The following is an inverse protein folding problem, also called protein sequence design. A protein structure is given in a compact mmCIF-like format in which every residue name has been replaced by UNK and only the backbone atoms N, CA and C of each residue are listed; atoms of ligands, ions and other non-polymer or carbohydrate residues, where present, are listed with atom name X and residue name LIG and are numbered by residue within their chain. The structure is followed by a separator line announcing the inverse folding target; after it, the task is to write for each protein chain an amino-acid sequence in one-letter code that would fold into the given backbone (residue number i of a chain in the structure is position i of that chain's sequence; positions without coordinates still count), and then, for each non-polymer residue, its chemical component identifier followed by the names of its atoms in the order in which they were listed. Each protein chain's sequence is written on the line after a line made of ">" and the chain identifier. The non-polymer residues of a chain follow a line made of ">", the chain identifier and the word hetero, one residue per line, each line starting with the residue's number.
data_IF_717775058334
#
_entry.id   IF_717775058334
#
_cell.length_a   1.000
_cell.length_b   1.000
_cell.length_c   1.000
_cell.angle_alpha   90.00
_cell.angle_beta   90.00
_cell.angle_gamma   90.00
#
_symmetry.space_group_name_H-M   'P 1'
#
loop_
_entity.id
_entity.type
_entity.pdbx_description
1 polymer ?
#
# COMPACT_ATOMS: atom_id res chain seq x y z
N UNK A 1 -10.08 43.88 -9.03
CA UNK A 1 -8.93 43.33 -8.19
C UNK A 1 -9.50 42.31 -7.34
N UNK A 2 -9.80 40.87 -7.99
CA UNK A 2 -10.91 40.11 -6.97
C UNK A 2 -9.93 38.71 -6.28
N UNK A 3 -10.24 39.40 -4.81
CA UNK A 3 -9.42 38.36 -4.16
C UNK A 3 -9.53 36.81 -3.80
N UNK A 4 -8.66 36.29 -4.15
CA UNK A 4 -8.62 34.69 -4.05
C UNK A 4 -8.68 34.37 -2.23
N UNK A 5 -9.55 33.15 -2.52
CA UNK A 5 -10.18 32.80 -0.89
C UNK A 5 -9.11 31.94 -0.69
N UNK A 6 -9.08 31.62 0.92
CA UNK A 6 -7.59 31.33 1.21
C UNK A 6 -7.47 29.90 0.81
N UNK A 7 -6.43 29.16 0.34
CA UNK A 7 -6.05 27.65 -0.06
C UNK A 7 -6.86 26.89 0.53
N UNK A 8 -7.63 26.35 -0.25
CA UNK A 8 -8.92 24.87 -0.04
C UNK A 8 -8.06 23.66 0.14
N UNK A 9 -8.18 23.55 0.99
CA UNK A 9 -7.59 21.84 1.81
C UNK A 9 -8.27 20.87 1.27
N UNK A 10 -9.42 21.34 0.11
CA UNK A 10 -10.37 20.28 -0.38
C UNK A 10 -9.82 20.42 -1.85
N UNK A 11 -9.93 19.15 -2.45
CA UNK A 11 -9.82 18.70 -4.68
C UNK A 11 -10.18 19.77 -4.66
N UNK A 12 -10.08 20.98 -5.76
CA UNK A 12 -11.43 21.07 -6.54
C UNK A 12 -11.52 20.31 -7.28
N UNK A 13 -13.07 20.35 -8.11
CA UNK A 13 -13.57 19.05 -8.96
C UNK A 13 -13.07 19.58 -9.89
N UNK A 14 -12.41 20.70 -10.97
CA UNK A 14 -11.46 20.33 -11.75
C UNK A 14 -10.32 19.44 -11.60
N UNK A 15 -9.45 19.84 -10.50
CA UNK A 15 -8.77 18.89 -10.18
C UNK A 15 -9.13 17.15 -10.16
N UNK A 16 -10.36 16.97 -9.52
CA UNK A 16 -11.10 15.99 -9.79
C UNK A 16 -11.28 15.31 -10.64
N UNK A 17 -12.05 16.07 -12.05
CA UNK A 17 -12.18 15.43 -13.23
C UNK A 17 -10.73 15.47 -13.95
N UNK A 18 -10.17 15.95 -13.85
CA UNK A 18 -8.79 15.91 -14.63
C UNK A 18 -7.81 14.92 -14.59
N UNK A 19 -7.66 14.23 -13.28
CA UNK A 19 -7.08 13.37 -12.01
C UNK A 19 -8.43 11.79 -12.99
N UNK A 20 -9.33 11.76 -12.87
CA UNK A 20 -10.31 10.89 -13.12
C UNK A 20 -10.01 10.60 -14.76
N UNK A 21 -10.06 11.71 -15.71
CA UNK A 21 -9.36 11.33 -17.21
C UNK A 21 -8.45 11.00 -17.55
N UNK A 22 -7.10 11.39 -16.94
CA UNK A 22 -5.55 10.83 -17.00
C UNK A 22 -5.50 9.73 -16.63
N UNK A 23 -6.58 9.12 -15.64
CA UNK A 23 -6.58 7.46 -15.45
C UNK A 23 -7.78 6.83 -16.18
N UNK A 24 -7.97 7.25 -16.74
CA UNK A 24 -9.16 6.43 -17.68
C UNK A 24 -8.11 6.35 -18.78
N UNK A 25 -7.64 6.87 -19.42
CA UNK A 25 -6.22 7.18 -20.82
C UNK A 25 -5.57 5.76 -19.86
N UNK A 26 -4.98 5.72 -19.25
CA UNK A 26 -4.26 4.64 -18.71
C UNK A 26 -4.81 3.32 -17.62
N UNK A 27 -4.79 2.34 -18.38
CA UNK A 27 -5.56 1.05 -17.74
C UNK A 27 -4.36 0.46 -16.77
N UNK A 28 -3.26 0.51 -17.48
CA UNK A 28 -2.16 0.09 -16.34
C UNK A 28 -1.95 0.43 -14.93
N UNK A 29 -1.72 1.85 -14.64
CA UNK A 29 -1.63 2.55 -13.39
C UNK A 29 -3.27 2.76 -13.23
N UNK A 30 -4.13 2.66 -13.60
CA UNK A 30 -5.55 2.52 -13.12
C UNK A 30 -5.31 1.47 -11.79
N UNK A 31 -5.19 0.33 -12.93
CA UNK A 31 -5.25 -1.05 -12.19
C UNK A 31 -4.02 -1.64 -11.17
N UNK A 32 -3.06 -0.78 -11.30
CA UNK A 32 -2.43 -0.97 -10.69
C UNK A 32 -1.46 -2.19 -10.20
N UNK A 33 -1.26 -3.02 -11.26
CA UNK A 33 -1.06 -4.74 -11.24
C UNK A 33 0.20 -3.97 -11.97
N UNK A 34 1.39 -5.05 -11.67
CA UNK A 34 2.53 -5.06 -12.18
C UNK A 34 2.77 -5.75 -12.83
N UNK A 35 3.05 -5.70 -13.97
CA UNK A 35 3.57 -6.72 -15.19
C UNK A 35 4.74 -6.69 -15.74
N UNK A 36 5.14 -7.77 -16.61
CA UNK A 36 6.12 -7.50 -17.25
C UNK A 36 7.30 -6.18 -17.74
N UNK A 37 6.02 -5.86 -18.51
CA UNK A 37 5.79 -4.51 -18.84
C UNK A 37 5.53 -2.92 -18.39
N UNK A 38 5.00 -3.62 -17.72
CA UNK A 38 4.37 -2.04 -15.93
C UNK A 38 5.05 -2.50 -15.14
N UNK A 39 6.25 -1.61 -14.71
CA UNK A 39 7.18 -1.89 -13.58
C UNK A 39 6.49 -0.63 -12.26
N UNK A 40 7.59 -0.91 -11.15
CA UNK A 40 7.45 0.37 -10.56
C UNK A 40 7.66 1.66 -10.71
N UNK A 41 8.94 1.56 -11.06
CA UNK A 41 9.44 2.80 -11.79
C UNK A 41 8.89 3.78 -13.12
N UNK A 42 8.20 2.53 -14.03
CA UNK A 42 7.01 3.16 -14.43
C UNK A 42 6.00 3.71 -14.22
N UNK A 43 5.05 3.21 -13.74
CA UNK A 43 4.17 3.42 -12.44
C UNK A 43 4.26 4.87 -11.79
N UNK A 44 5.57 4.82 -10.69
CA UNK A 44 6.19 6.22 -10.43
C UNK A 44 6.09 7.23 -11.37
N UNK A 45 6.80 7.28 -12.70
CA UNK A 45 7.00 8.22 -13.96
C UNK A 45 5.15 9.02 -14.04
N UNK A 46 4.73 8.20 -14.29
CA UNK A 46 3.31 7.94 -14.90
C UNK A 46 2.68 9.06 -13.39
N UNK A 47 2.93 8.40 -12.21
CA UNK A 47 1.78 9.21 -11.39
C UNK A 47 2.99 10.83 -11.17
N UNK A 48 4.17 10.77 -11.37
CA UNK A 48 4.49 12.28 -11.38
C UNK A 48 4.31 13.45 -12.48
N UNK A 49 4.35 12.49 -14.07
CA UNK A 49 3.54 13.52 -14.99
C UNK A 49 1.66 13.68 -14.65
N UNK A 50 1.55 12.77 -13.93
CA UNK A 50 0.02 12.94 -13.70
C UNK A 50 -0.11 14.04 -12.31
N UNK A 51 0.99 14.10 -11.49
CA UNK A 51 1.00 15.36 -10.16
C UNK A 51 1.40 16.39 -11.21
N UNK A 52 2.22 16.45 -11.68
CA UNK A 52 2.63 18.04 -12.47
C UNK A 52 1.58 18.60 -13.32
N UNK A 53 0.78 17.87 -14.24
CA UNK A 53 0.07 18.23 -14.64
C UNK A 53 -1.51 18.60 -13.68
N UNK A 54 -1.74 18.34 -12.92
CA UNK A 54 -2.58 18.34 -11.76
C UNK A 54 -2.24 19.87 -11.15
N UNK A 55 -1.04 20.36 -10.97
CA UNK A 55 0.05 21.14 -10.03
C UNK A 55 -0.23 22.43 -10.72
N UNK A 56 -0.33 22.23 -11.82
CA UNK A 56 -0.42 23.64 -13.29
C UNK A 56 -1.87 23.93 -13.17
N UNK A 57 -2.69 23.55 -12.96
CA UNK A 57 -3.74 23.97 -12.50
C UNK A 57 -4.01 25.05 -11.38
N UNK A 58 -4.61 26.02 -11.14
CA UNK A 58 -4.65 26.60 -10.01
C UNK A 58 -5.08 25.83 -8.66
N UNK A 59 -4.40 26.46 -7.55
CA UNK A 59 -5.18 25.35 -6.21
C UNK A 59 -3.79 24.74 -5.51
N UNK A 60 -4.30 23.94 -4.69
CA UNK A 60 -3.71 22.97 -3.99
C UNK A 60 -2.28 22.55 -5.08
N UNK A 61 -1.07 22.63 -4.74
CA UNK A 61 -0.03 21.74 -5.22
C UNK A 61 0.63 20.26 -4.42
N UNK A 62 0.92 19.31 -5.02
CA UNK A 62 0.67 18.09 -4.18
C UNK A 62 1.63 17.37 -4.52
N UNK A 63 2.19 16.19 -3.87
CA UNK A 63 3.64 15.23 -4.70
C UNK A 63 2.42 14.22 -4.88
N UNK A 64 2.79 13.28 -6.03
CA UNK A 64 2.47 11.89 -7.21
C UNK A 64 1.98 10.89 -5.71
N UNK A 65 2.27 10.85 -4.76
CA UNK A 65 1.96 9.97 -3.76
C UNK A 65 0.60 10.15 -3.10
N UNK A 66 0.65 11.88 -3.08
CA UNK A 66 -0.56 12.30 -2.26
C UNK A 66 -1.59 12.28 -3.54
N UNK A 67 -1.81 12.10 -4.97
CA UNK A 67 -2.45 12.13 -5.83
C UNK A 67 -3.02 10.71 -6.00
N UNK A 68 -1.71 9.60 -5.68
CA UNK A 68 -2.20 8.39 -6.00
C UNK A 68 -3.05 8.19 -4.64
N UNK A 69 -2.70 8.21 -3.57
CA UNK A 69 -3.88 8.18 -2.12
C UNK A 69 -5.03 8.73 -2.68
N UNK A 70 -5.28 10.17 -3.14
CA UNK A 70 -6.48 10.47 -3.56
C UNK A 70 -7.40 9.21 -4.46
N UNK A 71 -6.30 8.96 -5.17
CA UNK A 71 -7.31 7.77 -6.04
C UNK A 71 -7.90 7.13 -5.38
N UNK A 72 -7.26 6.31 -4.35
CA UNK A 72 -7.28 5.20 -3.75
C UNK A 72 -8.77 5.47 -2.78
N UNK A 73 -8.56 6.89 -1.97
CA UNK A 73 -9.72 6.79 -1.60
C UNK A 73 -10.76 7.04 -2.60
N UNK A 74 -11.02 7.63 -3.45
CA UNK A 74 -11.76 8.11 -4.25
C UNK A 74 -12.53 6.72 -4.88
N UNK A 75 -12.04 5.70 -5.08
CA UNK A 75 -12.26 4.25 -5.14
C UNK A 75 -13.26 4.19 -4.23
N UNK A 76 -12.50 4.06 -2.76
CA UNK A 76 -12.94 3.68 -1.80
C UNK A 76 -14.50 4.10 -1.25
N UNK A 77 -14.26 5.69 -1.88
CA UNK A 77 -15.90 6.66 -1.13
C UNK A 77 -16.88 6.03 -2.10
N UNK A 78 -16.38 5.85 -3.46
CA UNK A 78 -17.61 5.51 -4.15
C UNK A 78 -18.31 4.01 -4.30
N UNK A 79 -17.31 3.10 -3.91
CA UNK A 79 -17.77 1.81 -3.99
C UNK A 79 -19.28 1.78 -2.97
N UNK A 80 -18.57 2.53 -1.52
CA UNK A 80 -18.92 2.90 -0.32
C UNK A 80 -20.76 3.41 -0.75
N UNK A 81 -20.64 4.25 -1.22
CA UNK A 81 -21.62 5.19 -1.94
C UNK A 81 -22.59 4.18 -2.47
N UNK A 82 -22.06 3.66 -3.70
CA UNK A 82 -22.38 2.93 -4.32
C UNK A 82 -23.50 1.43 -3.55
N UNK A 83 -22.85 0.79 -2.40
CA UNK A 83 -22.68 -0.33 -1.54
C UNK A 83 -24.49 0.42 -0.32
N UNK A 84 -24.19 1.75 -0.46
CA UNK A 84 -25.05 2.30 0.47
C UNK A 84 -26.70 2.45 -0.32
N UNK A 85 -26.45 2.74 -1.02
CA UNK A 85 -27.41 2.97 -2.25
C UNK A 85 -28.48 1.82 -2.60
N UNK A 86 -27.52 0.40 -2.97
CA UNK A 86 -27.86 -0.21 -3.03
C UNK A 86 -28.75 -1.31 -2.35
N UNK A 87 -28.40 -1.32 -0.79
CA UNK A 87 -28.72 -1.76 0.56
C UNK A 87 -30.23 -1.11 0.96
N UNK A 88 -30.33 0.69 0.19
CA UNK A 88 -31.23 1.55 0.31
C UNK A 88 -32.48 0.94 -0.28
N UNK A 89 -32.09 0.86 -1.45
CA UNK A 89 -33.15 0.28 -2.64
C UNK A 89 -33.77 -1.09 -2.14
N UNK A 90 -32.88 -1.89 -2.00
CA UNK A 90 -33.15 -3.72 -1.50
C UNK A 90 -33.63 -3.63 0.04
N UNK A 91 -33.93 -2.46 0.72
CA UNK A 91 -34.56 -2.65 1.62
C UNK A 91 -35.47 -2.21 2.00
N UNK A 92 -36.70 -2.52 3.38
CA UNK A 92 -37.76 -2.05 3.11
C UNK A 92 -37.69 -0.96 4.70
N UNK A 93 -36.98 -0.60 5.38
CA UNK A 93 -36.66 0.17 6.66
C UNK A 93 -36.88 1.32 6.20
N UNK A 94 -37.43 2.32 6.92
CA UNK A 94 -38.01 3.97 6.70
C UNK A 94 -37.14 5.23 6.72
N UNK A 95 -35.85 4.56 6.98
CA UNK A 95 -34.58 5.34 6.91
C UNK A 95 -34.54 6.76 5.93
N UNK A 96 -33.95 7.94 5.80
CA UNK A 96 -33.65 8.39 4.99
C UNK A 96 -32.81 8.45 3.63
N UNK A 97 -32.84 8.29 2.42
CA UNK A 97 -32.15 7.54 1.21
C UNK A 97 -30.84 8.51 1.44
N UNK A 98 -29.84 7.46 1.35
CA UNK A 98 -28.65 7.52 1.19
C UNK A 98 -28.22 8.91 -0.34
N UNK A 99 -27.09 9.73 0.03
CA UNK A 99 -26.99 10.78 -0.81
C UNK A 99 -26.72 10.45 -2.42
N UNK A 100 -27.19 10.54 -3.40
CA UNK A 100 -27.05 10.19 -5.27
C UNK A 100 -26.01 10.11 -5.38
N UNK A 101 -25.50 9.59 -6.14
CA UNK A 101 -23.78 9.30 -6.86
C UNK A 101 -24.05 10.94 -7.98
N UNK A 102 -22.53 11.35 -8.00
CA UNK A 102 -22.69 12.25 -9.20
C UNK A 102 -22.28 12.16 -10.14
N UNK A 103 -22.22 12.91 -11.48
CA UNK A 103 -21.37 12.99 -12.79
C UNK A 103 -19.65 11.71 -12.46
N UNK A 104 -18.73 12.47 -11.13
CA UNK A 104 -17.99 12.27 -11.08
C UNK A 104 -17.78 10.87 -10.70
N UNK A 105 -18.87 10.34 -9.58
CA UNK A 105 -18.44 9.15 -8.66
C UNK A 105 -19.15 8.07 -9.69
N UNK A 106 -20.31 8.55 -10.70
CA UNK A 106 -20.34 7.62 -11.48
C UNK A 106 -19.31 7.16 -12.45
N UNK A 107 -18.80 8.46 -13.09
CA UNK A 107 -17.68 7.88 -13.74
C UNK A 107 -16.30 7.08 -13.26
N UNK A 108 -16.11 7.35 -12.06
CA UNK A 108 -15.28 6.60 -11.05
C UNK A 108 -15.75 5.05 -11.05
N UNK A 109 -17.35 5.25 -10.66
CA UNK A 109 -17.81 3.92 -10.74
C UNK A 109 -17.59 2.74 -11.76
N UNK A 110 -18.02 3.45 -13.20
CA UNK A 110 -17.90 2.90 -14.63
C UNK A 110 -16.27 2.39 -14.42
N UNK A 111 -15.52 3.20 -13.76
CA UNK A 111 -13.76 2.61 -14.13
C UNK A 111 -13.62 1.30 -13.30
N UNK A 112 -14.10 1.57 -12.11
CA UNK A 112 -13.88 0.03 -11.16
C UNK A 112 -14.73 -1.15 -11.56
N UNK A 113 -15.80 -1.11 -12.00
CA UNK A 113 -16.79 -1.74 -12.41
C UNK A 113 -16.11 -2.27 -14.00
N UNK A 114 -15.59 -1.93 -15.11
CA UNK A 114 -14.78 -2.44 -15.98
C UNK A 114 -13.73 -3.25 -15.49
N UNK A 115 -12.99 -2.90 -14.45
CA UNK A 115 -11.76 -3.76 -14.14
C UNK A 115 -12.80 -5.14 -13.46
N UNK A 116 -14.13 -5.16 -13.32
CA UNK A 116 -14.24 -6.23 -12.72
C UNK A 116 -15.06 -7.17 -13.79
N UNK A 117 -15.52 -6.49 -14.53
CA UNK A 117 -15.77 -6.97 -15.84
C UNK A 117 -14.53 -8.19 -16.91
N UNK A 118 -13.60 -7.48 -16.27
CA UNK A 118 -12.59 -8.63 -17.04
C UNK A 118 -11.72 -10.02 -16.59
N UNK A 119 -12.52 -10.31 -15.69
CA UNK A 119 -12.47 -11.56 -14.91
C UNK A 119 -11.22 -11.99 -14.76
N UNK A 120 -10.93 -11.78 -13.30
CA UNK A 120 -9.57 -12.43 -12.55
C UNK A 120 -10.27 -13.42 -11.26
N UNK A 121 -10.66 -14.87 -11.39
CA UNK A 121 -11.03 -15.55 -10.56
C UNK A 121 -10.18 -15.30 -9.32
N UNK A 122 -9.12 -14.82 -8.91
CA UNK A 122 -7.97 -14.62 -8.32
C UNK A 122 -8.25 -13.44 -7.44
N UNK A 123 -9.04 -12.83 -6.54
CA UNK A 123 -8.82 -11.75 -5.81
C UNK A 123 -7.76 -12.14 -4.75
N UNK A 124 -6.50 -11.66 -4.92
CA UNK A 124 -5.59 -10.82 -4.17
C UNK A 124 -5.97 -9.73 -4.14
N UNK A 125 -6.77 -9.33 -3.51
CA UNK A 125 -7.26 -7.54 -3.12
C UNK A 125 -6.09 -6.84 -2.93
N UNK A 126 -6.52 -5.88 -3.48
CA UNK A 126 -4.76 -5.04 -4.04
C UNK A 126 -4.09 -4.31 -2.54
N UNK A 127 -3.04 -5.17 -2.47
CA UNK A 127 -2.40 -4.94 -1.09
C UNK A 127 -2.09 -3.49 -0.89
N UNK A 128 -2.64 -3.14 0.29
CA UNK A 128 -2.95 -1.26 0.91
C UNK A 128 -1.08 -1.49 1.54
N UNK A 129 -0.58 -1.30 0.09
CA UNK A 129 1.08 -0.67 0.14
C UNK A 129 1.01 1.14 1.38
N UNK A 130 1.20 0.28 2.22
CA UNK A 130 1.13 1.30 3.45
C UNK A 130 2.56 2.53 3.44
N UNK A 131 2.15 3.74 3.25
CA UNK A 131 3.33 4.81 3.25
C UNK A 131 4.64 4.38 3.81
N UNK A 132 4.89 3.69 5.10
CA UNK A 132 6.34 3.33 5.77
C UNK A 132 7.19 2.65 4.56
N UNK A 133 6.78 1.45 3.51
CA UNK A 133 7.88 0.68 3.04
C UNK A 133 8.53 1.44 1.50
N UNK A 134 8.11 2.96 1.57
CA UNK A 134 8.74 3.68 0.37
C UNK A 134 10.10 4.35 0.75
N UNK A 135 10.46 4.33 2.06
CA UNK A 135 11.56 5.26 2.59
C UNK A 135 12.59 4.48 2.73
N UNK A 136 12.35 3.04 3.35
CA UNK A 136 13.63 1.46 3.16
C UNK A 136 13.83 1.09 2.15
N UNK A 137 13.83 1.58 1.11
CA UNK A 137 15.23 1.11 -0.36
C UNK A 137 16.20 2.19 -0.46
N UNK A 138 16.26 2.93 0.02
CA UNK A 138 17.36 4.01 0.06
C UNK A 138 18.36 4.18 0.84
N UNK A 139 18.06 3.70 2.30
CA UNK A 139 18.97 4.03 3.28
C UNK A 139 19.57 3.38 3.95
N UNK A 140 20.83 3.54 3.91
CA UNK A 140 21.84 1.99 4.80
C UNK A 140 22.41 2.56 6.26
N UNK A 141 21.80 3.41 6.71
CA UNK A 141 21.93 3.98 7.87
C UNK A 141 20.56 4.69 8.76
N UNK A 142 20.29 4.13 9.48
CA UNK A 142 19.88 4.23 10.89
C UNK A 142 18.98 2.70 11.49
N UNK A 143 19.72 2.32 12.18
CA UNK A 143 19.16 1.09 13.41
C UNK A 143 18.54 2.36 14.14
N UNK A 144 17.61 1.76 14.79
CA UNK A 144 17.08 2.46 16.47
C UNK A 144 15.68 2.02 16.45
N UNK A 145 15.67 1.09 17.41
CA UNK A 145 14.68 0.30 17.87
C UNK A 145 13.90 1.01 18.35
N UNK A 146 12.43 0.70 18.21
CA UNK A 146 11.24 1.21 19.09
C UNK A 146 10.38 0.46 18.94
N UNK A 147 10.88 -0.62 20.39
CA UNK A 147 9.29 -0.91 21.05
C UNK A 147 8.09 -0.33 20.84
N UNK A 148 7.70 -1.19 20.38
CA UNK A 148 5.98 -0.80 21.33
C UNK A 148 5.84 -2.09 22.12
N UNK A 149 5.72 -1.53 23.52
CA UNK A 149 5.21 -2.42 24.27
C UNK A 149 4.00 -2.03 24.60
N UNK A 150 2.78 -2.69 25.06
CA UNK A 150 1.67 -2.52 25.65
C UNK A 150 0.49 -1.99 25.30
N UNK A 151 -0.71 -2.24 24.72
CA UNK A 151 -1.87 -2.22 25.33
C UNK A 151 -2.90 -3.24 24.74
N UNK A 152 -3.38 -4.11 25.46
CA UNK A 152 -4.74 -4.39 25.61
C UNK A 152 -4.61 -5.91 26.96
N UNK A 153 -5.51 -5.64 27.78
CA UNK A 153 -5.60 -5.80 28.88
C UNK A 153 -6.48 -7.55 28.97
N UNK A 154 -5.83 -8.36 29.32
CA UNK A 154 -6.24 -9.50 30.04
C UNK A 154 -7.95 -9.42 30.55
N UNK A 155 -8.32 -10.24 29.87
CA UNK A 155 -9.63 -10.82 30.76
C UNK A 155 -9.10 -12.73 30.88
N UNK A 156 -9.06 -13.04 31.84
CA UNK A 156 -9.42 -14.09 32.38
C UNK A 156 -9.35 -15.49 31.81
N UNK A 157 -8.24 -16.41 32.56
CA UNK A 157 -8.59 -17.61 32.23
C UNK A 157 -9.96 -18.45 33.04
N UNK A 158 -10.85 -19.71 32.35
CA UNK A 158 -11.26 -20.61 33.04
C UNK A 158 -10.56 -21.76 32.40
N UNK A 159 -10.01 -22.25 33.10
CA UNK A 159 -9.74 -23.94 32.59
C UNK A 159 -10.91 -25.27 32.41
N UNK A 160 -11.20 -25.30 31.47
CA UNK A 160 -12.22 -26.69 31.52
C UNK A 160 -11.85 -28.12 30.81
N UNK A 161 -10.78 -28.38 31.43
CA UNK A 161 -10.50 -29.77 30.83
C UNK A 161 -11.59 -30.70 30.27
N UNK A 162 -12.14 -31.16 28.86
CA UNK A 162 -12.86 -31.90 28.90
C UNK A 162 -12.96 -32.57 27.69
N UNK A 163 -12.41 -33.82 26.77
CA UNK A 163 -12.84 -34.95 26.25
C UNK A 163 -13.49 -33.89 24.71
N UNK A 164 -12.99 -34.84 23.36
CA UNK A 164 -13.61 -35.24 22.50
C UNK A 164 -15.00 -34.70 21.71
N UNK A 165 -14.78 -33.87 20.89
CA UNK A 165 -15.59 -33.58 19.37
C UNK A 165 -15.12 -32.80 18.49
N UNK A 166 -14.90 -33.60 17.33
CA UNK A 166 -14.34 -32.43 15.81
C UNK A 166 -15.75 -31.82 15.32
N UNK A 167 -15.48 -30.38 15.89
CA UNK A 167 -16.59 -29.37 15.72
C UNK A 167 -16.34 -28.47 14.07
N UNK A 168 -16.64 -28.15 13.12
CA UNK A 168 -16.43 -27.17 12.02
C UNK A 168 -15.86 -25.94 12.88
N UNK A 169 -14.35 -25.91 12.04
CA UNK A 169 -14.04 -24.74 12.61
C UNK A 169 -14.64 -23.26 13.13
N UNK A 170 -15.16 -22.90 14.00
CA UNK A 170 -15.72 -21.55 14.25
C UNK A 170 -15.37 -20.80 12.95
N UNK A 171 -15.44 -19.24 12.30
CA UNK A 171 -15.24 -18.35 11.47
C UNK A 171 -13.80 -17.90 12.67
N UNK A 172 -13.89 -17.61 14.15
CA UNK A 172 -12.93 -17.56 14.75
C UNK A 172 -11.33 -18.34 14.74
N UNK A 173 -11.85 -19.48 14.46
CA UNK A 173 -10.83 -20.16 14.71
C UNK A 173 -10.15 -20.10 13.32
N UNK A 174 -10.82 -19.94 12.17
CA UNK A 174 -10.32 -19.77 10.60
C UNK A 174 -9.21 -18.41 11.26
N UNK A 175 -9.79 -17.71 11.56
CA UNK A 175 -9.42 -15.50 11.56
C UNK A 175 -7.77 -15.77 12.84
N UNK A 176 -7.54 -16.96 13.62
CA UNK A 176 -7.06 -17.11 14.06
C UNK A 176 -6.03 -18.08 14.27
N UNK A 177 -5.89 -19.40 12.62
CA UNK A 177 -5.29 -19.66 11.95
C UNK A 177 -4.72 -18.77 10.54
N UNK A 178 -5.62 -18.43 10.35
CA UNK A 178 -4.54 -17.11 9.30
C UNK A 178 -3.84 -16.79 10.04
N UNK A 179 -4.12 -15.53 11.21
CA UNK A 179 -3.18 -14.74 11.74
C UNK A 179 -1.86 -15.53 11.62
N UNK A 180 -2.17 -16.12 13.02
CA UNK A 180 -0.66 -16.95 12.88
C UNK A 180 -0.05 -17.66 11.75
N UNK A 181 -0.47 -17.97 10.75
CA UNK A 181 -0.01 -18.36 9.19
C UNK A 181 1.09 -16.99 8.69
N UNK A 182 0.26 -15.78 8.93
CA UNK A 182 0.84 -14.22 8.40
C UNK A 182 1.88 -14.35 9.38
N UNK A 183 1.96 -14.08 10.63
CA UNK A 183 2.79 -14.12 11.55
C UNK A 183 4.16 -15.25 11.36
N UNK A 184 4.03 -16.61 10.54
CA UNK A 184 4.92 -17.73 10.63
C UNK A 184 5.70 -16.86 9.52
N UNK A 185 5.01 -16.23 8.17
CA UNK A 185 5.14 -15.73 6.72
C UNK A 185 6.44 -14.85 7.10
N UNK A 186 6.05 -13.87 7.92
CA UNK A 186 6.47 -12.86 8.40
C UNK A 186 7.85 -12.82 9.21
N UNK A 187 7.94 -14.04 9.95
CA UNK A 187 9.01 -14.25 10.74
C UNK A 187 10.38 -15.06 9.52
N UNK A 188 9.69 -15.53 9.05
CA UNK A 188 10.28 -16.57 8.22
C UNK A 188 11.12 -15.24 7.18
N UNK A 189 10.38 -14.47 6.35
CA UNK A 189 11.02 -13.31 5.45
C UNK A 189 11.84 -12.81 6.43
N UNK A 190 11.57 -11.95 7.44
CA UNK A 190 12.73 -11.94 8.66
C UNK A 190 14.52 -12.09 8.51
N UNK A 191 13.67 -14.00 9.13
CA UNK A 191 14.97 -14.85 9.10
C UNK A 191 16.04 -14.55 7.68
N UNK A 192 14.94 -14.75 6.67
CA UNK A 192 15.98 -14.69 5.10
C UNK A 192 16.93 -13.65 4.71
N UNK A 193 15.99 -12.70 5.70
CA UNK A 193 16.76 -10.83 5.36
C UNK A 193 17.54 -11.15 6.32
N UNK A 194 17.51 -11.14 7.56
CA UNK A 194 19.09 -11.80 8.21
C UNK A 194 20.10 -12.42 7.89
N UNK A 195 19.62 -13.77 7.65
CA UNK A 195 20.59 -14.72 6.63
C UNK A 195 21.06 -13.81 5.43
N UNK A 196 20.49 -13.05 4.62
CA UNK A 196 21.25 -12.86 3.56
C UNK A 196 22.08 -11.48 3.83
N UNK A 197 21.75 -10.33 4.86
CA UNK A 197 22.63 -9.42 5.80
C UNK A 197 24.11 -10.41 6.17
N UNK A 198 24.17 -11.38 7.51
CA UNK A 198 24.99 -11.61 7.74
C UNK A 198 26.04 -12.16 6.43
N UNK A 199 25.86 -13.24 5.53
CA UNK A 199 26.40 -13.71 4.67
C UNK A 199 26.93 -12.43 3.26
N UNK A 200 25.98 -11.31 3.47
CA UNK A 200 26.49 -10.43 2.91
C UNK A 200 27.74 -9.57 3.42
N UNK A 201 27.80 -9.35 4.66
CA UNK A 201 28.67 -9.03 5.64
C UNK A 201 30.08 -9.57 5.70
N UNK A 202 30.03 -10.84 5.82
CA UNK A 202 31.25 -11.84 5.84
C UNK A 202 31.61 -11.79 4.58
N UNK A 203 31.15 -11.90 3.53
CA UNK A 203 31.80 -11.79 1.83
C UNK A 203 32.21 -10.26 1.92
N UNK A 204 32.02 -9.03 2.58
CA UNK A 204 32.87 -7.54 2.59
C UNK A 204 33.91 -7.84 3.47
N UNK A 205 33.60 -8.32 4.86
CA UNK A 205 34.84 -8.37 5.81
C UNK A 205 36.15 -9.46 4.71
N UNK A 206 35.78 -10.69 4.29
CA UNK A 206 36.71 -10.95 3.82
C UNK A 206 37.33 -10.91 2.23
N UNK A 207 36.43 -9.72 1.33
CA UNK A 207 36.67 -8.50 0.83
C UNK A 207 37.85 -7.38 1.21
N UNK A 208 37.46 -7.19 2.06
CA UNK A 208 38.53 -5.76 3.10
C UNK A 208 39.86 -6.67 3.57
N UNK A 209 39.96 -7.67 4.05
CA UNK A 209 40.87 -8.48 4.87
C UNK A 209 42.00 -8.91 3.26
N UNK A 210 41.10 -9.25 2.32
CA UNK A 210 42.03 -9.68 1.01
C UNK A 210 42.74 -8.30 0.25
N UNK A 211 42.11 -7.15 0.30
CA UNK A 211 42.90 -5.88 -0.24
C UNK A 211 43.72 -5.32 0.74
N UNK A 212 43.05 -5.35 2.21
CA UNK A 212 44.69 -5.20 3.53
C UNK A 212 46.00 -6.07 3.35
N UNK A 213 45.61 -7.54 3.01
CA UNK A 213 46.86 -8.33 2.67
C UNK A 213 47.44 -7.89 1.46
N UNK A 214 47.08 -7.51 0.03
CA UNK A 214 47.68 -7.06 -1.18
C UNK A 214 48.04 -5.76 -0.91
N UNK A 215 47.62 -4.72 -0.24
CA UNK A 215 48.16 -3.42 0.23
C UNK A 215 49.43 -3.63 1.23
N UNK A 216 49.50 -4.61 2.09
CA UNK A 216 50.69 -4.34 2.82
C UNK A 216 51.70 -5.37 2.28
N UNK A 217 51.61 -6.44 1.14
CA UNK A 217 52.30 -6.69 0.01
C UNK A 217 53.08 -5.84 -0.98
N UNK A 218 52.05 -4.91 -1.02
CA UNK A 218 52.71 -3.86 -2.01
C UNK A 218 53.78 -2.82 -1.21
N UNK A 219 53.42 -2.73 -0.09
CA UNK A 219 54.31 -1.59 0.96
C UNK A 219 55.54 -2.45 1.41
N UNK A 220 55.57 -3.35 1.14
CA UNK A 220 56.78 -4.55 1.71
C UNK A 220 57.53 -4.42 0.18
N UNK A 221 56.95 -4.32 -0.78
CA UNK A 221 57.71 -4.52 -2.14
C UNK A 221 58.16 -2.87 -2.68
N UNK A 222 57.69 -2.00 -1.53
CA UNK A 222 58.05 -0.14 -2.15
C UNK A 222 59.13 0.13 -1.12
N UNK A 223 58.91 -0.65 0.02
CA UNK A 223 60.03 -0.53 0.74
C UNK A 223 61.80 -1.21 1.21
N UNK A 224 62.22 -1.24 0.06
CA UNK A 224 63.62 -2.37 -0.12
C UNK A 224 64.30 -2.28 1.07
#
# INVERSE_FOLDING_TARGET
>A
MSLESPKSKHMTENKKKTLIELLQNDEQLRNGKFTNNFTFAESRKRWIHISDTLNSIPGARKDWLYWKRTWQDLKKNVKKKSSDLKKYTMGTGGGPPPKDLNTNDENVLQLIDLNSLEGSSLIEESVVWDEHDYINLNNPATSSSVSIMDTFKQSKNLNTETTKKRKAPSKFDEALQNSNRISDILENKNKKKDDYYERKLHLMERDVIAKERIAAALEKLSNP
#
